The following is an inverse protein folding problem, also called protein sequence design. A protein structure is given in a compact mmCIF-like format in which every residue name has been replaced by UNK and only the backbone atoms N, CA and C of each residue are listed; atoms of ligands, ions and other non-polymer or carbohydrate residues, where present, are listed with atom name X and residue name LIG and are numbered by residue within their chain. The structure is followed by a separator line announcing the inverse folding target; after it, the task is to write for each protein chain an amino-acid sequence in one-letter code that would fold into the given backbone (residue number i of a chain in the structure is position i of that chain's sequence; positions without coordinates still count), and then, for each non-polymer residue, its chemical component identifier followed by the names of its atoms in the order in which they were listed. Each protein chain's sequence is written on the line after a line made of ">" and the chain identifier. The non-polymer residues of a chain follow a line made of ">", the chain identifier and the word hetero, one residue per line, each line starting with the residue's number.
data_IF_546859528920
#
_entry.id   IF_546859528920
#
_cell.length_a   1.000
_cell.length_b   1.000
_cell.length_c   1.000
_cell.angle_alpha   90.00
_cell.angle_beta   90.00
_cell.angle_gamma   90.00
#
_symmetry.space_group_name_H-M   'P 1'
#
loop_
_entity.id
_entity.type
_entity.pdbx_description
1 polymer ?
#
# COMPACT_ATOMS: atom_id res chain seq x y z
N UNK A 1 18.37 5.12 -20.49
CA UNK A 1 17.65 5.03 -19.76
C UNK A 1 15.97 4.89 -21.07
N UNK A 2 15.58 4.30 -20.98
CA UNK A 2 13.68 4.04 -21.54
C UNK A 2 13.22 5.56 -21.74
N UNK A 3 12.77 5.48 -22.40
CA UNK A 3 11.74 6.89 -23.24
C UNK A 3 10.78 6.72 -22.03
N UNK A 4 10.29 7.66 -21.46
CA UNK A 4 9.60 7.84 -20.27
C UNK A 4 9.61 6.88 -18.75
N UNK A 5 11.13 6.98 -18.93
CA UNK A 5 11.89 6.30 -17.24
C UNK A 5 12.15 7.67 -16.35
N UNK A 6 11.39 7.84 -14.79
CA UNK A 6 12.07 8.92 -14.26
C UNK A 6 13.31 8.76 -13.83
N UNK A 7 13.99 9.47 -13.46
CA UNK A 7 15.46 9.97 -13.71
C UNK A 7 15.50 8.93 -11.96
N UNK A 8 16.53 8.09 -12.43
CA UNK A 8 17.45 7.62 -10.68
C UNK A 8 17.56 8.58 -9.87
N UNK A 9 17.32 8.33 -8.99
CA UNK A 9 17.34 9.12 -7.40
C UNK A 9 18.54 9.18 -7.20
N UNK A 10 19.77 10.08 -7.99
CA UNK A 10 21.20 9.75 -7.18
C UNK A 10 21.61 10.21 -6.09
N UNK A 11 22.67 10.00 -5.37
CA UNK A 11 23.32 10.71 -4.31
C UNK A 11 23.03 11.99 -3.90
N UNK A 12 23.04 12.83 -5.35
CA UNK A 12 23.20 14.42 -4.82
C UNK A 12 21.23 15.24 -4.76
N UNK A 13 20.39 14.82 -4.46
CA UNK A 13 19.38 14.75 -3.81
C UNK A 13 19.06 15.96 -3.41
N UNK A 14 18.12 16.92 -3.61
CA UNK A 14 17.84 18.07 -2.37
C UNK A 14 17.25 17.98 -1.66
N UNK A 15 17.64 18.37 -0.49
CA UNK A 15 17.51 17.81 1.34
C UNK A 15 15.72 17.34 1.37
N UNK A 16 14.87 18.69 0.42
CA UNK A 16 13.89 18.55 0.17
C UNK A 16 13.14 17.33 0.10
N UNK A 17 13.52 16.61 -1.21
CA UNK A 17 13.22 15.47 -1.47
C UNK A 17 13.28 14.22 -0.95
N UNK A 18 14.64 14.26 -0.11
CA UNK A 18 14.35 13.09 0.72
C UNK A 18 13.51 13.51 2.32
N UNK A 19 13.73 14.74 2.55
CA UNK A 19 12.07 14.95 3.46
C UNK A 19 10.59 14.57 2.95
N UNK A 20 10.31 14.54 1.86
CA UNK A 20 9.26 13.94 1.36
C UNK A 20 9.27 12.31 1.23
N UNK A 21 10.30 11.60 1.12
CA UNK A 21 10.84 10.33 1.59
C UNK A 21 10.91 9.72 2.58
N UNK A 22 11.22 10.26 3.63
CA UNK A 22 10.91 10.09 4.96
C UNK A 22 9.73 10.47 5.46
N UNK A 23 8.84 12.03 5.34
CA UNK A 23 7.57 12.00 5.95
C UNK A 23 6.70 10.36 5.12
N UNK A 24 7.07 9.99 4.13
CA UNK A 24 6.19 8.91 3.52
C UNK A 24 6.12 7.85 4.33
N UNK A 25 7.75 7.27 4.86
CA UNK A 25 8.04 5.83 5.07
C UNK A 25 7.40 6.22 6.92
N UNK A 26 7.50 7.35 7.63
CA UNK A 26 7.50 7.38 9.05
C UNK A 26 5.77 7.70 8.81
N UNK A 27 5.23 7.89 7.86
CA UNK A 27 3.43 8.39 8.21
C UNK A 27 3.24 6.81 8.07
N UNK A 28 3.54 6.20 6.50
CA UNK A 28 3.02 4.57 6.64
C UNK A 28 3.60 3.77 7.60
N UNK A 29 4.58 4.00 8.35
CA UNK A 29 4.59 3.32 9.50
C UNK A 29 3.96 3.53 11.35
N UNK A 30 3.99 4.54 11.43
CA UNK A 30 3.15 4.94 12.16
C UNK A 30 1.72 4.72 11.79
N UNK A 31 1.12 4.78 10.47
CA UNK A 31 0.10 4.21 10.28
C UNK A 31 -0.33 2.91 10.52
N UNK A 32 0.77 2.10 10.03
CA UNK A 32 0.66 0.65 10.33
C UNK A 32 0.91 -0.23 11.64
N UNK A 33 1.47 0.84 11.98
CA UNK A 33 1.72 0.01 14.18
C UNK A 33 0.22 0.50 14.59
N UNK A 34 -0.47 2.00 14.59
CA UNK A 34 -1.63 2.09 15.27
C UNK A 34 -2.75 1.42 14.89
N UNK A 35 -2.71 1.02 13.24
CA UNK A 35 -3.41 0.14 12.84
C UNK A 35 -3.19 -1.11 13.56
N UNK A 36 -2.48 -1.43 13.46
CA UNK A 36 -2.26 -3.11 14.29
C UNK A 36 -2.26 -3.32 15.88
N UNK A 37 -2.23 -2.10 16.31
CA UNK A 37 -2.55 -1.76 17.86
C UNK A 37 -3.87 -1.72 18.29
N UNK A 38 -4.54 -0.90 17.57
CA UNK A 38 -5.64 0.00 17.95
C UNK A 38 -6.68 -0.74 16.75
N UNK A 39 -6.63 -1.63 15.28
CA UNK A 39 -7.73 -2.21 14.95
C UNK A 39 -7.84 -3.28 14.82
N UNK A 40 -6.29 -4.36 14.08
CA UNK A 40 -5.73 -5.46 14.54
C UNK A 40 -6.07 -6.43 15.77
N UNK A 41 -5.47 -5.65 17.13
CA UNK A 41 -5.27 -6.68 18.10
C UNK A 41 -6.66 -6.53 18.70
N UNK A 42 -7.60 -5.32 18.99
CA UNK A 42 -8.86 -5.57 19.39
C UNK A 42 -9.82 -6.57 18.44
N UNK A 43 -9.55 -6.88 17.33
CA UNK A 43 -10.15 -8.06 16.27
C UNK A 43 -9.71 -9.26 16.55
N UNK A 44 -8.13 -9.62 17.58
CA UNK A 44 -7.80 -10.98 17.58
C UNK A 44 -9.04 -12.03 18.36
N UNK A 45 -9.99 -11.46 19.17
CA UNK A 45 -10.53 -12.37 19.99
C UNK A 45 -11.76 -13.25 19.33
N UNK A 46 -12.24 -12.85 17.71
CA UNK A 46 -12.84 -12.92 16.64
C UNK A 46 -12.27 -14.34 15.84
N UNK A 47 -10.95 -14.48 16.21
CA UNK A 47 -10.45 -15.52 15.34
C UNK A 47 -10.93 -16.87 16.25
N UNK A 48 -11.18 -16.99 17.37
CA UNK A 48 -11.21 -18.20 18.04
C UNK A 48 -12.60 -17.76 18.61
N UNK A 49 -13.53 -16.64 18.06
CA UNK A 49 -15.06 -16.81 18.18
C UNK A 49 -15.84 -17.38 16.81
N UNK A 50 -15.45 -16.75 15.37
CA UNK A 50 -15.68 -17.44 14.08
C UNK A 50 -14.52 -16.61 13.19
N UNK A 51 -13.65 -17.79 13.11
CA UNK A 51 -12.51 -17.69 12.37
C UNK A 51 -12.88 -16.86 11.07
N UNK A 52 -13.99 -17.61 9.73
CA UNK A 52 -14.69 -16.91 9.07
C UNK A 52 -14.57 -15.26 8.48
N UNK A 53 -15.95 -15.04 10.10
CA UNK A 53 -15.63 -13.31 10.21
C UNK A 53 -14.26 -12.86 10.21
N UNK A 54 -13.88 -13.23 10.91
CA UNK A 54 -12.72 -12.17 11.25
C UNK A 54 -11.67 -12.12 9.90
N UNK A 55 -11.70 -13.22 9.11
CA UNK A 55 -10.84 -13.02 8.05
C UNK A 55 -11.91 -12.23 6.94
N UNK A 56 -12.78 -12.04 6.95
CA UNK A 56 -13.93 -11.10 6.01
C UNK A 56 -13.15 -9.75 6.58
N UNK A 57 -13.59 -9.34 7.75
CA UNK A 57 -12.93 -8.38 8.09
C UNK A 57 -11.70 -7.85 8.33
N UNK A 58 -10.51 -8.40 8.23
CA UNK A 58 -9.66 -8.09 7.96
C UNK A 58 -8.89 -8.12 6.87
N UNK A 59 -9.61 -8.96 5.43
CA UNK A 59 -9.56 -8.67 4.15
C UNK A 59 -9.95 -7.38 4.01
N UNK A 60 -11.12 -6.65 4.29
CA UNK A 60 -11.63 -5.75 3.82
C UNK A 60 -10.65 -4.18 5.10
N UNK A 61 -10.71 -4.33 6.12
CA UNK A 61 -9.31 -3.02 6.69
C UNK A 61 -7.99 -3.07 6.19
N UNK A 62 -7.73 -4.53 5.82
CA UNK A 62 -6.22 -4.30 5.47
C UNK A 62 -6.51 -3.40 3.98
N UNK A 63 -7.30 -4.07 3.46
CA UNK A 63 -7.19 -3.76 2.15
C UNK A 63 -7.76 -2.24 1.88
N UNK A 64 -8.72 -1.55 2.43
CA UNK A 64 -9.03 -0.42 2.58
C UNK A 64 -7.84 0.67 3.22
N UNK A 65 -6.46 -0.49 4.02
CA UNK A 65 -5.40 0.59 4.69
C UNK A 65 -4.09 0.38 3.50
N UNK A 66 -4.35 -0.09 2.59
CA UNK A 66 -3.73 -0.79 1.26
C UNK A 66 -3.58 0.40 0.46
N UNK A 67 -4.79 1.18 0.02
CA UNK A 67 -5.42 2.46 -0.58
C UNK A 67 -4.35 3.84 0.10
N UNK A 68 -4.00 3.97 1.61
CA UNK A 68 -3.77 5.20 1.74
C UNK A 68 -2.27 5.17 1.64
N UNK A 69 -1.28 4.18 1.57
CA UNK A 69 0.07 4.48 0.95
C UNK A 69 -0.08 4.55 -0.38
N UNK A 70 -0.58 4.30 -1.24
CA UNK A 70 -1.02 4.25 -2.51
C UNK A 70 -1.76 6.00 -2.90
N UNK A 71 -2.48 6.00 -2.12
CA UNK A 71 -2.65 7.53 -2.20
C UNK A 71 -2.03 8.82 -1.24
N UNK A 72 -0.77 8.12 -0.57
CA UNK A 72 0.10 8.88 -0.09
C UNK A 72 1.15 9.17 -0.74
N UNK A 73 1.08 7.90 -1.79
CA UNK A 73 2.33 8.14 -2.60
C UNK A 73 2.14 9.16 -3.67
N UNK A 74 1.03 9.14 -4.23
CA UNK A 74 0.15 10.04 -5.06
C UNK A 74 0.18 11.43 -4.77
N UNK A 75 -0.14 11.88 -3.37
CA UNK A 75 0.11 13.11 -2.72
C UNK A 75 1.64 13.33 -2.71
N UNK A 76 2.94 12.90 -1.85
CA UNK A 76 4.08 12.94 -1.56
C UNK A 76 4.75 13.37 -2.82
N UNK A 77 4.62 12.26 -3.70
CA UNK A 77 5.76 12.21 -4.79
C UNK A 77 4.58 12.75 -6.69
N UNK A 78 3.86 12.65 -5.92
CA UNK A 78 2.80 13.03 -7.94
C UNK A 78 2.84 12.49 -8.71
N UNK A 79 2.79 10.95 -8.10
CA UNK A 79 2.61 9.67 -8.90
C UNK A 79 1.26 9.83 -9.51
N UNK A 80 1.30 9.22 -10.86
CA UNK A 80 0.17 9.16 -11.13
C UNK A 80 -0.15 7.80 -11.56
N UNK A 81 -1.11 7.39 -11.17
CA UNK A 81 -1.69 6.00 -11.42
C UNK A 81 -2.67 6.02 -12.90
N UNK A 82 -2.24 4.89 -13.41
CA UNK A 82 -3.06 4.99 -14.57
C UNK A 82 -3.28 2.97 -14.91
N UNK A 83 -4.35 2.65 -14.73
CA UNK A 83 -4.98 1.36 -14.83
C UNK A 83 -5.77 1.23 -16.34
N UNK A 84 -5.75 0.61 -17.19
CA UNK A 84 -6.29 0.19 -18.22
C UNK A 84 -5.97 -1.57 -18.34
N UNK A 85 -7.75 -2.00 -18.90
CA UNK A 85 -8.16 -3.01 -19.06
C UNK A 85 -9.52 -3.35 -18.67
N UNK A 86 -9.60 -4.42 -18.40
CA UNK A 86 -11.28 -5.16 -17.76
C UNK A 86 -10.93 -4.98 -16.25
N UNK A 87 -12.25 -4.74 -15.07
CA UNK A 87 -12.43 -5.10 -14.43
C UNK A 87 -12.06 -6.72 -13.79
N UNK A 88 -11.45 -6.89 -12.65
CA UNK A 88 -11.59 -7.95 -11.81
C UNK A 88 -12.75 -8.42 -11.28
N UNK A 89 -12.97 -9.35 -11.82
CA UNK A 89 -14.08 -10.17 -11.35
C UNK A 89 -13.95 -10.58 -10.15
N UNK A 90 -14.59 -10.29 -8.93
CA UNK A 90 -14.34 -10.71 -7.24
C UNK A 90 -15.10 -11.79 -6.90
N UNK A 91 -15.72 -12.36 -8.12
CA UNK A 91 -16.62 -13.82 -7.98
C UNK A 91 -15.99 -15.24 -7.85
N UNK A 92 -14.96 -14.96 -8.52
CA UNK A 92 -14.10 -16.09 -8.78
C UNK A 92 -12.47 -16.03 -8.40
N UNK A 93 -12.19 -17.06 -7.61
CA UNK A 93 -10.61 -16.88 -7.74
C UNK A 93 -9.26 -16.42 -8.55
N UNK A 94 -8.41 -15.24 -8.64
CA UNK A 94 -7.66 -15.05 -9.12
C UNK A 94 -6.14 -14.58 -9.07
N UNK A 95 -5.64 -14.53 -9.66
CA UNK A 95 -3.65 -14.62 -9.68
C UNK A 95 -3.04 -13.18 -10.29
N UNK A 96 -2.83 -12.84 -9.44
CA UNK A 96 -2.54 -11.41 -9.71
C UNK A 96 -0.79 -11.97 -10.48
N UNK A 97 -0.58 -11.73 -11.84
CA UNK A 97 0.71 -11.91 -11.84
C UNK A 97 1.08 -10.50 -13.12
N UNK A 98 2.52 -10.11 -12.21
CA UNK A 98 3.23 -8.43 -12.08
C UNK A 98 3.62 -9.02 -12.41
N UNK A 99 5.11 -8.18 -13.30
CA UNK A 99 6.55 -8.12 -13.35
C UNK A 99 7.32 -7.36 -12.42
N UNK A 100 7.86 -8.57 -11.58
CA UNK A 100 8.70 -7.98 -10.33
C UNK A 100 9.93 -7.06 -10.59
N UNK A 101 9.92 -5.80 -11.04
CA UNK A 101 11.06 -5.30 -11.76
C UNK A 101 11.67 -4.43 -10.36
N UNK A 102 12.63 -5.07 -10.00
CA UNK A 102 13.74 -4.42 -9.62
C UNK A 102 14.76 -4.05 -9.98
N UNK A 103 14.86 -2.40 -10.29
CA UNK A 103 16.08 -2.13 -10.37
C UNK A 103 17.26 -1.64 -9.24
#
# INVERSE_FOLDING_TARGET
>A
MGAGEPPVLAAGQPLWVRLRGWTFCVFTLISALLGSIYIITPLLPLIFINPKMWRKCMDRLVGIWVIMPGSLMSYVFGARIRVRGDMIDHSKPAVIIMNHRSR
#
